data_IF_363956609919
#
_entry.id   IF_363956609919
#
_cell.length_a   1.000
_cell.length_b   1.000
_cell.length_c   1.000
_cell.angle_alpha   90.00
_cell.angle_beta   90.00
_cell.angle_gamma   90.00
#
_symmetry.space_group_name_H-M   'P 1'
#
loop_
_entity.id
_entity.type
_entity.pdbx_description
1 polymer ?
#
# COMPACT_ATOMS: atom_id res chain seq x y z
N UNK A 1 -22.53 -26.40 -16.91
CA UNK A 1 -22.08 -25.76 -16.17
C UNK A 1 -20.99 -24.96 -16.44
N UNK A 2 -21.42 -22.97 -16.83
CA UNK A 2 -20.17 -22.45 -17.28
C UNK A 2 -18.92 -22.36 -16.49
N UNK A 3 -17.88 -22.97 -16.51
CA UNK A 3 -16.55 -22.64 -15.58
C UNK A 3 -16.28 -21.40 -15.81
N UNK A 4 -16.80 -20.61 -15.08
CA UNK A 4 -16.49 -19.18 -15.09
C UNK A 4 -14.58 -19.03 -14.67
N UNK A 5 -13.77 -19.01 -15.38
CA UNK A 5 -12.35 -18.69 -15.27
C UNK A 5 -12.78 -17.39 -14.80
N UNK A 6 -12.82 -17.20 -13.47
CA UNK A 6 -12.69 -16.33 -12.52
C UNK A 6 -10.79 -15.57 -12.93
N UNK A 7 -10.98 -15.07 -14.14
CA UNK A 7 -9.64 -14.47 -14.76
C UNK A 7 -9.36 -13.52 -13.74
N UNK A 8 -8.72 -14.21 -12.25
CA UNK A 8 -7.98 -13.20 -11.38
C UNK A 8 -6.95 -12.16 -11.55
N UNK A 9 -7.49 -10.85 -12.65
CA UNK A 9 -7.01 -9.78 -12.38
C UNK A 9 -6.25 -9.32 -11.50
N UNK A 10 -5.08 -10.02 -11.23
CA UNK A 10 -3.96 -9.21 -10.77
C UNK A 10 -3.85 -8.30 -10.31
N UNK A 11 -4.35 -7.39 -9.21
CA UNK A 11 -4.67 -6.11 -9.13
C UNK A 11 -3.72 -6.27 -8.19
N UNK A 12 -2.21 -5.39 -8.74
CA UNK A 12 -0.85 -5.06 -7.71
C UNK A 12 -1.56 -3.66 -6.42
N UNK A 13 -2.71 -3.17 -6.74
CA UNK A 13 -2.83 -1.99 -5.67
C UNK A 13 -2.94 -3.14 -4.48
N UNK A 14 -3.73 -4.07 -4.28
CA UNK A 14 -3.93 -4.79 -3.13
C UNK A 14 -2.57 -5.05 -2.46
N UNK A 15 -1.58 -5.99 -3.12
CA UNK A 15 -0.24 -6.11 -2.25
C UNK A 15 0.27 -4.74 -2.12
N UNK A 16 0.63 -4.11 -2.35
CA UNK A 16 1.05 -2.90 -2.61
C UNK A 16 0.71 -2.24 -1.16
N UNK A 17 -0.39 -2.14 -0.99
CA UNK A 17 -1.02 -1.40 0.01
C UNK A 17 -1.19 -2.24 1.65
N UNK A 18 -0.93 -3.40 1.22
CA UNK A 18 -0.95 -4.43 2.58
C UNK A 18 0.79 -4.32 2.31
N UNK A 19 1.60 -4.36 1.49
CA UNK A 19 2.90 -4.18 2.32
C UNK A 19 3.27 -2.84 2.98
N UNK A 20 2.86 -2.12 2.73
CA UNK A 20 2.97 -0.34 3.10
C UNK A 20 2.26 -0.16 4.27
N UNK A 21 1.28 -0.47 4.92
CA UNK A 21 0.40 -0.99 6.18
C UNK A 21 1.22 -1.72 7.00
N UNK A 22 1.58 -3.08 6.66
CA UNK A 22 2.37 -3.97 7.26
C UNK A 22 3.92 -3.23 7.48
N UNK A 23 4.67 -3.21 6.98
CA UNK A 23 5.88 -1.94 7.04
C UNK A 23 5.34 -0.80 7.90
N UNK A 24 4.65 0.11 8.24
CA UNK A 24 3.96 0.93 8.84
C UNK A 24 3.84 0.18 10.54
N UNK A 25 3.13 -1.09 10.40
CA UNK A 25 2.87 -1.27 11.82
C UNK A 25 3.77 -2.03 12.44
N UNK A 26 4.63 -2.66 11.36
CA UNK A 26 6.17 -2.90 11.89
C UNK A 26 7.42 -1.46 12.54
N UNK A 27 7.02 -0.67 11.84
CA UNK A 27 7.42 0.57 12.25
C UNK A 27 6.97 1.19 13.35
N UNK A 28 5.53 1.38 13.82
CA UNK A 28 5.25 1.40 15.14
C UNK A 28 5.25 0.65 16.18
N UNK A 29 5.37 -0.72 15.93
CA UNK A 29 5.02 -1.60 16.65
C UNK A 29 6.95 -1.64 17.70
N UNK A 30 7.44 -1.69 16.58
CA UNK A 30 9.24 -1.25 17.16
C UNK A 30 9.37 -0.19 17.60
N UNK A 31 8.57 1.36 17.65
CA UNK A 31 9.04 2.30 18.13
C UNK A 31 7.92 2.27 19.77
N UNK A 32 7.17 1.94 19.66
CA UNK A 32 6.48 1.56 21.50
C UNK A 32 7.50 0.04 22.06
N UNK A 33 7.91 -0.39 21.11
CA UNK A 33 8.64 -1.38 22.09
C UNK A 33 10.59 -0.87 22.43
N UNK A 34 10.33 -0.11 21.59
CA UNK A 34 11.76 0.82 22.21
C UNK A 34 11.50 2.05 23.07
N UNK A 35 12.31 2.25 24.40
CA UNK A 35 12.39 3.33 25.18
C UNK A 35 12.73 4.69 24.73
N UNK A 36 12.98 4.42 23.41
CA UNK A 36 13.55 5.42 22.51
C UNK A 36 12.72 5.97 21.37
N UNK A 37 12.20 7.01 21.03
CA UNK A 37 11.67 7.60 20.36
C UNK A 37 12.39 7.26 19.00
N UNK A 38 12.55 6.20 17.81
CA UNK A 38 12.78 5.66 16.93
C UNK A 38 12.95 7.09 15.93
N UNK A 39 11.83 6.89 15.71
CA UNK A 39 11.28 8.10 14.50
C UNK A 39 10.30 9.27 15.26
N UNK A 40 10.88 10.51 15.06
CA UNK A 40 10.64 11.68 15.44
C UNK A 40 9.01 11.71 14.49
N UNK A 41 7.80 12.52 15.07
CA UNK A 41 6.69 12.67 14.43
C UNK A 41 6.58 13.41 13.26
N UNK A 42 7.66 14.41 13.15
CA UNK A 42 8.37 15.83 12.11
C UNK A 42 8.51 14.66 10.40
N UNK A 43 9.44 13.42 11.12
CA UNK A 43 10.12 12.09 10.02
C UNK A 43 8.90 11.52 9.65
N UNK A 44 7.69 10.78 10.30
CA UNK A 44 6.58 9.88 10.13
C UNK A 44 6.07 10.20 9.60
N UNK A 45 5.41 11.43 9.62
CA UNK A 45 4.20 12.39 9.11
C UNK A 45 4.89 12.35 7.13
N UNK A 46 5.56 13.10 6.97
CA UNK A 46 6.00 12.85 5.40
C UNK A 46 6.17 11.48 4.86
N UNK A 47 6.59 10.32 6.00
CA UNK A 47 6.74 9.33 5.25
C UNK A 47 5.67 8.72 4.66
N UNK A 48 4.84 8.60 5.88
CA UNK A 48 3.10 8.32 5.76
C UNK A 48 2.63 9.13 4.23
N UNK A 49 2.84 10.02 4.43
CA UNK A 49 2.23 11.24 3.38
C UNK A 49 2.42 10.76 1.97
N UNK A 50 4.08 10.21 2.21
CA UNK A 50 4.67 9.82 0.48
C UNK A 50 4.10 8.56 0.41
N UNK A 51 4.12 7.45 1.28
CA UNK A 51 3.38 6.51 0.67
C UNK A 51 2.34 6.16 0.32
N UNK A 52 1.09 7.16 1.11
CA UNK A 52 0.09 7.30 0.35
C UNK A 52 -0.53 7.77 -0.76
N UNK A 53 0.56 8.64 -0.83
CA UNK A 53 0.42 8.93 -2.13
C UNK A 53 0.92 7.91 -3.60
N UNK A 54 2.29 6.85 -2.96
CA UNK A 54 2.23 6.00 -3.61
C UNK A 54 1.33 5.05 -3.83
N UNK A 55 0.91 4.38 -3.06
CA UNK A 55 -0.45 3.76 -2.92
C UNK A 55 -1.60 4.68 -3.58
N UNK A 56 -1.76 5.27 -3.52
CA UNK A 56 -3.06 6.04 -4.07
C UNK A 56 -2.62 6.09 -5.90
N UNK A 57 -0.93 6.27 -6.54
CA UNK A 57 -1.04 6.28 -7.45
C UNK A 57 -0.50 5.30 -8.55
N UNK A 58 -0.27 4.13 -7.72
CA UNK A 58 -0.54 2.61 -8.04
C UNK A 58 -1.38 2.17 -8.13
N UNK A 59 -2.53 2.75 -7.53
CA UNK A 59 -4.45 2.03 -7.42
C UNK A 59 -4.61 2.92 -8.70
N UNK A 60 -4.44 3.98 -8.60
CA UNK A 60 -4.65 4.60 -9.76
C UNK A 60 -4.17 3.89 -11.30
N UNK A 61 -3.34 3.90 -11.56
CA UNK A 61 -2.23 3.25 -12.38
C UNK A 61 -3.21 2.18 -13.17
N UNK A 62 -3.10 0.68 -12.03
CA UNK A 62 -3.62 -0.15 -12.35
C UNK A 62 -5.28 -0.47 -12.52
N UNK A 63 -5.97 0.97 -11.83
CA UNK A 63 -7.40 1.04 -12.42
C UNK A 63 -7.40 1.55 -13.71
N UNK A 64 -6.17 2.54 -14.23
CA UNK A 64 -6.67 3.34 -15.84
C UNK A 64 -6.35 2.17 -16.45
N UNK A 65 -5.13 1.47 -16.39
CA UNK A 65 -5.16 0.15 -17.40
C UNK A 65 -6.28 -0.78 -17.76
N UNK A 66 -7.58 -0.41 -17.77
CA UNK A 66 -8.78 -0.96 -17.53
C UNK A 66 -9.67 -0.41 -17.88
N UNK A 67 -9.38 0.93 -19.01
CA UNK A 67 -9.97 1.75 -19.76
C UNK A 67 -8.94 2.01 -21.12
N UNK A 68 -7.89 1.61 -21.23
CA UNK A 68 -7.67 1.48 -22.73
C UNK A 68 -7.87 0.60 -23.24
N UNK A 69 -8.84 -0.87 -23.19
CA UNK A 69 -9.44 -1.89 -23.88
C UNK A 69 -10.29 -1.38 -24.82
N UNK A 70 -11.15 -0.22 -25.06
CA UNK A 70 -12.52 -0.36 -25.15
C UNK A 70 -12.75 0.54 -26.71
#
# INVERSE_FOLDING_TARGET
MRKSSRRSRFDPAGPVTGLFFMALAGLFLADGLADENVLSATTLLPVVLIGLGLVGTVRVLTRSRRRDLR
#
